data_IF_645587885588
#
_entry.id   IF_645587885588
#
_cell.length_a   1.000
_cell.length_b   1.000
_cell.length_c   1.000
_cell.angle_alpha   90.00
_cell.angle_beta   90.00
_cell.angle_gamma   90.00
#
_symmetry.space_group_name_H-M   'P 1'
#
loop_
_entity.id
_entity.type
_entity.pdbx_description
1 polymer ?
#
# COMPACT_ATOMS: atom_id res chain seq x y z
N UNK A 1 -27.03 20.57 -43.15
CA UNK A 1 -25.67 20.75 -42.58
C UNK A 1 -25.83 21.90 -41.38
N UNK A 2 -25.78 21.04 -40.29
CA UNK A 2 -25.42 21.93 -38.85
C UNK A 2 -24.28 21.76 -38.20
N UNK A 3 -23.08 21.94 -38.20
CA UNK A 3 -22.35 21.47 -37.83
C UNK A 3 -22.24 22.08 -36.21
N UNK A 4 -22.45 21.51 -35.54
CA UNK A 4 -22.42 21.72 -33.76
C UNK A 4 -20.78 22.17 -33.49
N UNK A 5 -21.20 22.84 -33.33
CA UNK A 5 -19.74 23.33 -32.49
C UNK A 5 -19.26 22.86 -31.54
N UNK A 6 -18.36 22.05 -31.21
CA UNK A 6 -17.60 20.93 -30.08
C UNK A 6 -17.63 22.10 -29.24
N UNK A 7 -17.99 22.57 -28.17
CA UNK A 7 -17.63 23.29 -27.27
C UNK A 7 -16.14 22.86 -26.62
N UNK A 8 -15.55 23.73 -26.31
CA UNK A 8 -13.94 23.74 -25.87
C UNK A 8 -13.75 23.25 -24.42
N UNK A 9 -13.57 22.50 -23.50
CA UNK A 9 -13.47 22.18 -22.14
C UNK A 9 -14.64 21.16 -21.50
N UNK A 10 -14.68 19.69 -21.56
CA UNK A 10 -15.25 19.54 -20.33
C UNK A 10 -14.26 19.50 -19.50
N UNK A 11 -14.79 20.39 -17.88
CA UNK A 11 -13.18 20.70 -17.06
C UNK A 11 -13.43 19.53 -16.19
N UNK A 12 -13.03 18.27 -16.60
CA UNK A 12 -13.07 17.12 -15.52
C UNK A 12 -12.54 18.02 -13.94
N UNK A 13 -13.94 17.77 -13.18
CA UNK A 13 -13.73 18.31 -11.59
C UNK A 13 -12.57 17.16 -10.85
N UNK A 14 -12.28 17.60 -10.80
CA UNK A 14 -10.76 17.18 -9.95
C UNK A 14 -10.76 16.81 -8.48
N UNK A 15 -10.85 15.22 -8.03
CA UNK A 15 -10.91 15.10 -6.21
C UNK A 15 -9.77 15.96 -5.79
N UNK A 16 -8.49 15.70 -6.09
CA UNK A 16 -7.32 16.29 -5.62
C UNK A 16 -7.37 18.00 -5.78
N UNK A 17 -5.96 18.69 -5.23
CA UNK A 17 -5.35 18.25 -4.20
C UNK A 17 -5.97 17.34 -2.63
N UNK A 18 -5.49 16.29 -2.09
CA UNK A 18 -5.44 15.52 -1.10
C UNK A 18 -4.94 17.19 -0.11
N UNK A 19 -5.79 17.19 1.50
CA UNK A 19 -5.85 18.67 1.67
C UNK A 19 -5.60 18.07 3.63
N UNK A 20 -6.07 16.63 3.76
CA UNK A 20 -5.65 15.57 4.43
C UNK A 20 -4.85 15.03 4.46
N UNK A 21 -4.51 14.11 6.38
CA UNK A 21 -3.31 13.11 6.17
C UNK A 21 -4.05 11.76 5.33
N UNK A 22 -2.42 11.10 4.89
CA UNK A 22 -2.53 9.55 3.83
C UNK A 22 -3.29 8.62 5.17
N UNK A 23 -3.95 8.28 4.55
CA UNK A 23 -5.17 7.44 4.92
C UNK A 23 -5.07 6.08 4.09
N UNK A 24 -4.53 4.84 5.12
CA UNK A 24 -5.14 3.50 4.05
C UNK A 24 -6.01 2.48 4.84
N UNK A 25 -6.37 1.52 3.95
CA UNK A 25 -7.77 0.66 4.70
C UNK A 25 -7.18 -0.53 5.57
N UNK A 26 -7.61 -0.80 6.39
CA UNK A 26 -7.01 -1.67 7.76
C UNK A 26 -6.13 -3.02 6.87
N UNK A 27 -7.17 -3.97 6.64
CA UNK A 27 -6.61 -5.11 5.65
C UNK A 27 -5.60 -5.28 4.96
N UNK A 28 -5.37 -3.92 3.97
CA UNK A 28 -4.60 -3.77 3.13
C UNK A 28 -3.00 -3.45 3.87
N UNK A 29 -3.21 -3.52 4.91
CA UNK A 29 -1.68 -2.94 5.81
C UNK A 29 -2.05 -4.54 6.60
N UNK A 30 -2.48 -5.17 6.93
CA UNK A 30 -2.71 -6.31 7.89
C UNK A 30 -1.86 -8.03 6.93
N UNK A 31 -2.47 -7.44 5.66
CA UNK A 31 -1.97 -8.58 4.62
C UNK A 31 -1.34 -8.42 3.28
N UNK A 32 -0.30 -9.17 3.07
CA UNK A 32 0.47 -9.37 2.16
C UNK A 32 -0.11 -9.18 0.46
N UNK A 33 -0.70 -7.98 -0.08
CA UNK A 33 -1.55 -7.91 -1.27
C UNK A 33 -0.28 -7.26 -2.23
N UNK A 34 0.95 -6.84 -1.99
CA UNK A 34 1.54 -6.46 -3.04
C UNK A 34 3.02 -7.10 -2.80
N UNK A 35 3.90 -7.33 -4.12
CA UNK A 35 5.34 -7.71 -3.73
C UNK A 35 6.38 -6.63 -3.18
N UNK A 36 7.05 -6.85 -2.82
CA UNK A 36 8.39 -6.52 -2.12
C UNK A 36 9.04 -6.28 -2.85
N UNK A 37 9.08 -5.73 -3.92
CA UNK A 37 10.13 -5.48 -5.10
C UNK A 37 10.18 -4.28 -5.59
N UNK A 38 11.66 -3.68 -6.24
CA UNK A 38 11.39 -2.58 -7.00
C UNK A 38 11.46 -3.04 -8.50
N UNK A 39 11.57 -3.95 -8.97
CA UNK A 39 11.59 -4.50 -10.32
C UNK A 39 9.92 -5.51 -10.38
N UNK A 40 9.93 -5.92 -11.71
CA UNK A 40 8.83 -6.96 -11.94
C UNK A 40 8.51 -7.77 -11.60
N UNK A 41 7.61 -8.12 -10.77
CA UNK A 41 7.50 -9.17 -10.17
C UNK A 41 6.31 -9.99 -10.88
N UNK A 42 7.39 -11.45 -11.69
CA UNK A 42 6.30 -12.14 -12.97
C UNK A 42 5.93 -13.95 -12.19
N UNK A 43 6.05 -13.70 -10.71
CA UNK A 43 5.81 -15.14 -9.86
C UNK A 43 4.55 -14.82 -9.28
N UNK A 44 3.48 -15.71 -9.38
CA UNK A 44 2.39 -15.40 -8.13
C UNK A 44 2.17 -15.52 -6.86
N UNK A 45 2.05 -14.75 -5.99
CA UNK A 45 2.62 -14.55 -4.47
C UNK A 45 0.95 -15.38 -3.93
N UNK A 46 1.14 -15.99 -2.60
CA UNK A 46 0.45 -16.95 -1.88
C UNK A 46 0.39 -16.41 -0.68
N UNK A 47 -0.14 -16.45 0.08
CA UNK A 47 -0.73 -16.17 1.61
C UNK A 47 -1.71 -17.05 1.97
N UNK A 48 -1.47 -17.97 2.87
CA UNK A 48 -2.55 -19.01 3.74
C UNK A 48 -2.02 -19.39 4.88
N UNK A 49 -3.25 -19.27 5.62
CA UNK A 49 -3.42 -19.64 7.05
C UNK A 49 -4.90 -20.34 7.00
N UNK A 50 -5.04 -20.88 8.52
CA UNK A 50 -6.43 -21.60 8.97
C UNK A 50 -7.51 -20.44 8.68
N UNK A 51 -7.65 -18.98 9.06
CA UNK A 51 -8.34 -18.28 8.46
C UNK A 51 -8.57 -17.58 7.16
N UNK A 52 -7.34 -17.10 6.37
CA UNK A 52 -7.07 -16.10 5.36
C UNK A 52 -6.17 -16.99 4.49
N UNK A 53 -7.19 -17.06 3.40
CA UNK A 53 -6.13 -17.17 1.90
C UNK A 53 -6.02 -16.10 0.87
N UNK A 54 -4.93 -15.64 0.22
CA UNK A 54 -4.91 -14.77 -1.00
C UNK A 54 -4.05 -15.66 -1.62
N UNK A 55 -4.35 -15.33 -3.35
CA UNK A 55 -3.61 -15.48 -4.23
C UNK A 55 -3.91 -14.32 -5.33
N UNK A 56 -2.61 -14.10 -5.48
CA UNK A 56 -2.43 -13.27 -6.89
C UNK A 56 -1.56 -13.20 -7.48
N UNK A 57 -1.90 -13.22 -8.49
CA UNK A 57 -0.83 -13.59 -10.10
C UNK A 57 -1.03 -12.44 -11.00
N UNK A 58 0.49 -12.46 -11.44
CA UNK A 58 0.41 -11.43 -12.22
C UNK A 58 0.01 -11.13 -13.31
N UNK A 59 0.04 -9.75 -14.04
CA UNK A 59 -0.30 -9.34 -15.53
C UNK A 59 0.73 -9.27 -16.10
N UNK A 60 0.32 -8.45 -17.79
CA UNK A 60 1.33 -8.74 -18.39
C UNK A 60 3.00 -7.69 -17.89
N UNK A 61 2.64 -6.96 -16.89
CA UNK A 61 3.90 -5.90 -16.27
C UNK A 61 4.28 -6.90 -14.95
N UNK A 62 3.59 -7.98 -14.27
CA UNK A 62 3.91 -7.97 -13.15
C UNK A 62 2.59 -7.36 -12.22
N UNK A 63 2.39 -8.30 -10.67
CA UNK A 63 2.29 -8.13 -9.80
C UNK A 63 2.83 -6.42 -9.45
N UNK A 64 1.50 -6.09 -8.85
CA UNK A 64 1.54 -4.76 -8.16
C UNK A 64 2.39 -4.66 -6.91
N UNK A 65 3.39 -3.91 -7.22
CA UNK A 65 4.51 -3.48 -6.16
C UNK A 65 4.16 -2.68 -4.42
N UNK A 66 4.67 -2.83 -3.67
CA UNK A 66 4.39 -2.17 -2.19
C UNK A 66 4.59 -0.35 -2.89
N UNK A 67 5.18 -0.21 -3.89
CA UNK A 67 5.18 1.24 -4.08
C UNK A 67 4.16 1.78 -5.08
N UNK A 68 3.70 0.88 -5.88
CA UNK A 68 2.28 0.88 -6.37
C UNK A 68 1.00 1.02 -5.67
N UNK A 69 0.80 0.31 -4.50
CA UNK A 69 0.08 0.63 -3.46
C UNK A 69 -0.11 2.63 -3.12
N UNK A 70 0.98 3.33 -3.29
CA UNK A 70 0.67 4.61 -3.02
C UNK A 70 -0.24 5.23 -3.90
N UNK A 71 -0.62 4.85 -5.04
CA UNK A 71 -1.73 5.13 -5.89
C UNK A 71 -3.15 4.63 -4.99
N UNK A 72 -3.18 3.55 -4.65
CA UNK A 72 -4.28 3.20 -3.72
C UNK A 72 -4.46 3.66 -2.26
N UNK A 73 -3.31 4.13 -2.09
CA UNK A 73 -3.18 5.31 -0.49
C UNK A 73 -4.42 6.27 -0.98
N UNK A 74 -3.29 7.27 -2.10
CA UNK A 74 -4.04 8.23 -2.38
C UNK A 74 -5.10 8.62 -2.64
N UNK A 75 -6.01 7.32 -3.47
CA UNK A 75 -7.27 7.23 -3.79
C UNK A 75 -8.00 7.02 -2.20
N UNK A 76 -7.42 6.31 -1.40
CA UNK A 76 -8.11 6.18 -0.26
C UNK A 76 -8.65 7.12 0.57
N UNK A 77 -7.37 8.26 0.33
CA UNK A 77 -7.08 9.28 1.50
C UNK A 77 -8.31 10.06 1.15
N UNK A 78 -8.56 10.80 -0.36
CA UNK A 78 -9.43 11.25 -1.26
C UNK A 78 -10.57 10.53 -1.05
N UNK A 79 -11.17 9.22 -0.82
CA UNK A 79 -12.27 8.73 -0.86
C UNK A 79 -12.60 9.16 0.81
N UNK A 80 -11.80 8.92 1.95
CA UNK A 80 -11.82 9.07 3.33
C UNK A 80 -12.19 10.49 3.43
N UNK A 81 -11.46 11.43 2.93
CA UNK A 81 -11.50 13.02 3.01
C UNK A 81 -13.30 13.59 2.80
N UNK A 82 -13.53 12.63 1.43
CA UNK A 82 -15.14 12.79 0.92
C UNK A 82 -15.95 12.60 1.91
N UNK A 83 -15.57 11.33 2.15
CA UNK A 83 -16.75 10.92 3.78
C UNK A 83 -17.04 11.58 4.86
N UNK A 84 -15.45 11.88 5.13
CA UNK A 84 -16.11 12.66 6.59
C UNK A 84 -16.71 14.06 6.09
N UNK A 85 -16.79 14.51 5.29
CA UNK A 85 -17.33 15.84 4.74
C UNK A 85 -18.39 15.63 4.51
N UNK A 86 -19.38 14.55 4.56
CA UNK A 86 -20.86 13.89 4.17
C UNK A 86 -20.91 13.32 2.77
N UNK A 87 -19.71 13.83 1.88
CA UNK A 87 -20.19 13.38 0.24
C UNK A 87 -20.89 12.47 -0.21
N UNK A 88 -21.61 12.14 -1.32
CA UNK A 88 -21.79 11.03 -1.62
C UNK A 88 -20.09 10.69 -2.78
N UNK A 89 -19.35 9.41 -2.42
CA UNK A 89 -18.50 9.37 -3.44
C UNK A 89 -19.24 8.21 -4.25
N UNK A 90 -18.33 8.60 -5.50
CA UNK A 90 -18.07 7.66 -6.56
C UNK A 90 -17.23 6.28 -6.23
N UNK A 91 -17.23 5.47 -7.43
CA UNK A 91 -15.89 4.56 -7.30
C UNK A 91 -14.74 5.09 -8.52
N UNK A 92 -15.28 6.27 -9.15
CA UNK A 92 -14.36 6.94 -10.23
C UNK A 92 -13.78 7.73 -9.50
N UNK A 93 -12.01 8.06 -9.45
CA UNK A 93 -11.63 9.04 -9.31
C UNK A 93 -10.89 9.94 -10.16
N UNK A 94 -10.68 10.97 -10.24
CA UNK A 94 -10.03 11.69 -11.29
C UNK A 94 -9.21 12.81 -10.57
N UNK A 95 -7.98 12.69 -10.44
CA UNK A 95 -6.27 13.66 -9.88
C UNK A 95 -5.64 14.11 -10.74
N UNK A 96 -4.73 15.00 -9.89
CA UNK A 96 -3.59 14.90 -11.06
C UNK A 96 -2.10 14.35 -10.43
N UNK A 97 -1.33 14.13 -11.48
CA UNK A 97 0.19 13.34 -11.07
C UNK A 97 1.06 14.10 -10.27
N UNK A 98 0.41 15.71 -10.43
CA UNK A 98 1.36 16.37 -9.49
C UNK A 98 0.56 16.45 -8.21
N UNK A 99 -0.56 16.35 -7.84
CA UNK A 99 -1.39 16.49 -6.33
C UNK A 99 -0.47 15.04 -5.78
N UNK A 100 -0.36 13.85 -6.71
CA UNK A 100 -0.03 12.90 -6.23
C UNK A 100 1.18 12.64 -5.61
N UNK A 101 2.66 12.93 -6.55
CA UNK A 101 4.18 13.40 -6.53
C UNK A 101 3.90 13.98 -5.08
N UNK A 102 3.45 15.19 -5.02
CA UNK A 102 3.42 16.05 -3.58
C UNK A 102 3.45 15.31 -2.57
N UNK A 103 2.31 14.16 -2.62
CA UNK A 103 2.26 13.34 -1.03
C UNK A 103 2.83 11.94 -1.21
N UNK A 104 3.75 11.77 -2.18
CA UNK A 104 4.52 10.81 -2.13
C UNK A 104 5.85 10.78 -2.11
N UNK A 105 6.20 12.67 -1.80
CA UNK A 105 7.37 13.13 -2.04
C UNK A 105 7.91 12.32 -3.24
N UNK A 106 7.94 12.79 -4.17
CA UNK A 106 8.29 11.88 -5.60
C UNK A 106 7.89 13.33 -6.67
N UNK A 107 9.43 13.66 -6.90
CA UNK A 107 9.85 15.07 -7.68
C UNK A 107 8.72 14.48 -9.44
N UNK A 108 8.59 15.34 -9.62
CA UNK A 108 7.77 15.84 -10.72
C UNK A 108 9.59 15.34 -12.18
N UNK A 109 8.68 14.31 -12.98
CA UNK A 109 9.97 14.06 -13.70
C UNK A 109 9.65 13.18 -14.93
N UNK A 110 9.83 12.72 -16.10
CA UNK A 110 9.33 11.88 -17.50
C UNK A 110 9.56 10.51 -16.83
N UNK A 111 10.79 10.76 -15.95
CA UNK A 111 10.76 9.21 -15.70
C UNK A 111 9.84 8.64 -14.28
N UNK A 112 9.31 10.03 -13.56
CA UNK A 112 7.96 9.67 -12.97
C UNK A 112 6.50 9.45 -13.08
N UNK A 113 6.83 10.16 -14.41
CA UNK A 113 5.18 10.16 -15.12
C UNK A 113 5.28 8.28 -15.96
N UNK A 114 6.53 8.12 -16.56
CA UNK A 114 6.56 6.60 -16.39
C UNK A 114 6.61 5.53 -15.97
N UNK A 115 6.93 6.09 -14.54
CA UNK A 115 6.73 5.23 -13.13
C UNK A 115 5.02 4.95 -13.00
N UNK A 116 4.48 6.11 -12.90
CA UNK A 116 3.00 6.10 -12.70
C UNK A 116 2.13 5.48 -13.96
N UNK A 117 2.76 5.55 -14.68
CA UNK A 117 1.83 4.43 -15.93
C UNK A 117 2.06 3.55 -15.56
N UNK A 118 3.46 2.92 -15.48
CA UNK A 118 3.80 1.78 -15.07
C UNK A 118 2.94 0.87 -13.96
N UNK A 119 2.79 1.93 -12.98
CA UNK A 119 1.88 1.39 -11.86
C UNK A 119 0.29 1.08 -12.08
N UNK A 120 -0.17 1.75 -12.61
CA UNK A 120 -1.39 1.80 -13.30
C UNK A 120 -1.52 0.66 -14.02
N UNK A 121 -0.73 0.22 -15.06
CA UNK A 121 -1.15 -1.12 -15.46
C UNK A 121 -1.07 -2.27 -14.61
N UNK A 122 0.29 -2.68 -13.72
CA UNK A 122 0.82 -3.46 -12.92
C UNK A 122 -1.03 -3.09 -12.10
N UNK A 123 -1.64 -2.28 -11.19
CA UNK A 123 -3.02 -2.44 -10.48
C UNK A 123 -3.93 -3.14 -11.71
N UNK A 124 -4.23 -2.55 -12.34
CA UNK A 124 -5.06 -3.33 -13.58
C UNK A 124 -5.09 -4.45 -13.96
N UNK A 125 -3.70 -5.09 -14.22
CA UNK A 125 -3.45 -6.13 -14.42
C UNK A 125 -3.31 -7.26 -13.56
N UNK A 126 -2.95 -6.95 -12.41
CA UNK A 126 -2.52 -7.74 -11.56
C UNK A 126 -4.04 -8.87 -10.76
N UNK A 127 -3.66 -9.87 -10.75
CA UNK A 127 -5.04 -10.53 -10.01
C UNK A 127 -5.20 -11.14 -8.89
N UNK A 128 -6.52 -10.84 -7.96
CA UNK A 128 -6.82 -10.50 -6.58
C UNK A 128 -7.61 -12.04 -6.17
N UNK A 129 -7.29 -13.44 -5.44
CA UNK A 129 -8.48 -13.84 -5.24
C UNK A 129 -8.61 -14.04 -3.53
N UNK A 130 -9.05 -13.73 -2.90
CA UNK A 130 -9.24 -13.71 -1.42
C UNK A 130 -10.45 -14.43 -0.40
N UNK A 131 -10.54 -15.23 0.21
CA UNK A 131 -11.65 -14.58 1.24
C UNK A 131 -11.96 -14.09 2.48
N UNK A 132 -11.17 -12.87 2.23
CA UNK A 132 -11.09 -11.52 3.10
C UNK A 132 -12.61 -10.97 2.69
N UNK A 133 -13.53 -11.05 3.51
CA UNK A 133 -14.67 -10.17 3.16
C UNK A 133 -14.49 -8.77 3.19
N UNK A 134 -15.20 -7.69 2.55
CA UNK A 134 -15.33 -6.10 2.43
C UNK A 134 -16.71 -5.70 2.65
N UNK A 135 -16.93 -5.04 3.51
CA UNK A 135 -18.07 -4.33 3.78
C UNK A 135 -19.25 -5.41 4.38
N UNK A 136 -18.96 -6.26 4.74
CA UNK A 136 -19.69 -7.61 5.22
C UNK A 136 -20.16 -8.39 3.84
N UNK A 137 -19.32 -8.48 2.59
CA UNK A 137 -19.86 -9.38 1.72
C UNK A 137 -18.32 -9.99 1.46
N UNK A 138 -17.90 -11.05 1.30
CA UNK A 138 -17.62 -12.06 0.41
C UNK A 138 -17.53 -12.35 -0.88
N UNK A 139 -16.26 -12.28 -1.74
CA UNK A 139 -17.04 -12.56 -3.33
C UNK A 139 -16.00 -13.69 -3.28
N UNK A 140 -16.52 -14.83 -4.23
CA UNK A 140 -15.87 -15.95 -5.14
C UNK A 140 -15.67 -15.38 -6.09
N UNK A 141 -14.26 -15.16 -6.74
CA UNK A 141 -14.24 -14.87 -7.79
C UNK A 141 -12.14 -14.17 -7.51
N UNK A 142 -12.00 -13.13 -9.16
CA UNK A 142 -10.54 -12.79 -9.08
C UNK A 142 -11.11 -11.14 -9.29
N UNK A 143 -10.29 -10.39 -8.85
CA UNK A 143 -10.14 -9.13 -9.01
C UNK A 143 -9.09 -8.24 -8.97
N UNK A 144 -9.13 -7.00 -9.90
CA UNK A 144 -7.85 -6.16 -9.91
C UNK A 144 -8.12 -4.69 -9.30
N UNK A 145 -6.89 -4.11 -8.75
CA UNK A 145 -7.36 -3.20 -8.02
C UNK A 145 -7.92 -2.19 -8.49
N UNK A 146 -7.58 -1.58 -9.41
CA UNK A 146 -8.12 -1.02 -10.53
C UNK A 146 -8.98 -1.44 -11.92
N UNK A 147 -10.36 -1.51 -11.82
CA UNK A 147 -11.00 -1.59 -13.24
C UNK A 147 -10.44 -0.83 -14.63
N UNK A 148 -10.45 0.50 -14.01
CA UNK A 148 -10.32 1.49 -15.08
C UNK A 148 -9.25 2.03 -14.44
N UNK A 149 -8.08 2.51 -15.70
CA UNK A 149 -7.00 3.57 -15.26
C UNK A 149 -6.78 3.81 -16.89
N UNK A 150 -6.98 5.67 -16.57
CA UNK A 150 -6.50 6.37 -17.91
C UNK A 150 -5.86 7.96 -17.33
N UNK A 151 -5.01 7.75 -18.19
CA UNK A 151 -4.00 8.72 -18.27
C UNK A 151 -4.23 9.63 -19.42
N UNK A 152 -5.27 11.56 -19.14
CA UNK A 152 -6.11 12.22 -19.97
C UNK A 152 -4.84 13.29 -20.18
N UNK A 153 -4.50 13.18 -21.54
CA UNK A 153 -3.49 14.33 -22.28
C UNK A 153 -3.73 15.27 -22.74
N UNK A 154 -3.47 16.54 -23.06
CA UNK A 154 -3.11 17.65 -24.07
C UNK A 154 -2.54 17.78 -24.78
N UNK A 155 -2.05 18.54 -25.93
CA UNK A 155 -1.44 18.13 -26.91
C UNK A 155 -0.78 19.61 -27.13
N UNK A 156 0.63 20.14 -26.86
CA UNK A 156 1.04 21.57 -26.46
C UNK A 156 0.85 21.57 -28.45
N UNK A 157 0.92 23.24 -28.26
CA UNK A 157 1.19 23.47 -30.09
C UNK A 157 2.53 23.23 -31.04
N UNK A 158 3.30 22.11 -30.05
CA UNK A 158 4.59 21.76 -30.61
C UNK A 158 4.49 20.47 -30.81
N UNK A 159 3.08 19.62 -30.65
CA UNK A 159 2.89 18.33 -30.54
C UNK A 159 2.88 17.58 -29.26
N UNK A 160 3.81 18.01 -27.83
CA UNK A 160 3.74 17.33 -27.31
C UNK A 160 2.84 17.00 -25.87
N UNK A 161 2.87 15.40 -25.90
CA UNK A 161 1.59 15.40 -24.94
C UNK A 161 1.89 15.49 -23.44
N UNK A 162 1.58 16.50 -22.79
CA UNK A 162 1.28 17.18 -21.60
C UNK A 162 0.27 16.63 -20.50
N UNK A 163 0.77 15.78 -19.46
CA UNK A 163 -0.64 15.13 -18.86
C UNK A 163 -1.21 15.95 -18.20
N UNK A 164 -2.36 15.64 -18.05
CA UNK A 164 -3.95 16.90 -17.71
C UNK A 164 -4.67 16.05 -16.30
N UNK A 165 -4.92 14.73 -16.35
CA UNK A 165 -5.67 14.27 -15.20
C UNK A 165 -5.39 12.87 -15.09
N UNK A 166 -5.27 12.41 -14.25
CA UNK A 166 -5.26 10.74 -13.95
C UNK A 166 -7.08 10.50 -13.44
N UNK A 167 -7.39 9.47 -14.71
CA UNK A 167 -8.70 8.63 -14.20
C UNK A 167 -8.24 7.26 -13.62
N UNK A 168 -8.82 6.50 -12.40
CA UNK A 168 -9.23 5.83 -11.73
C UNK A 168 -10.33 5.19 -11.49
N UNK A 169 -10.91 4.00 -11.76
CA UNK A 169 -11.82 2.99 -11.32
C UNK A 169 -11.57 1.97 -10.28
N UNK A 170 -12.01 2.28 -8.77
CA UNK A 170 -11.66 1.41 -7.81
C UNK A 170 -12.77 0.14 -8.06
N UNK A 171 -12.35 -1.14 -7.77
CA UNK A 171 -12.37 -2.33 -8.11
C UNK A 171 -13.60 -2.22 -6.60
N UNK A 172 -15.27 -2.93 -6.81
CA UNK A 172 -15.93 -3.29 -5.76
C UNK A 172 -15.17 -3.52 -4.39
N UNK A 173 -14.42 -4.52 -4.47
CA UNK A 173 -14.00 -5.19 -3.37
C UNK A 173 -13.23 -3.91 -2.22
N UNK A 174 -12.24 -3.19 -2.79
CA UNK A 174 -11.60 -1.70 -2.15
C UNK A 174 -12.43 -0.82 -1.78
N UNK A 175 -13.15 -0.56 -3.22
CA UNK A 175 -14.32 0.50 -2.53
C UNK A 175 -15.40 0.62 -1.28
N UNK A 176 -15.81 -1.17 -1.38
CA UNK A 176 -16.71 -1.78 -0.15
C UNK A 176 -15.98 -1.84 0.98
N UNK A 177 -14.92 -2.09 1.40
CA UNK A 177 -14.12 -1.77 1.79
C UNK A 177 -13.76 -0.45 3.09
N UNK A 178 -13.23 0.95 1.89
CA UNK A 178 -13.04 1.63 2.55
C UNK A 178 -14.72 2.48 2.78
N UNK A 179 -15.51 2.09 2.13
CA UNK A 179 -16.82 2.74 2.40
C UNK A 179 -17.22 2.16 3.56
N UNK A 180 -17.69 1.14 3.80
CA UNK A 180 -18.14 0.05 4.56
C UNK A 180 -17.60 -0.12 5.83
N UNK A 181 -16.26 -0.74 5.83
CA UNK A 181 -15.58 -1.25 7.13
C UNK A 181 -15.27 0.19 8.13
N UNK A 182 -14.89 1.47 7.37
CA UNK A 182 -14.51 2.72 8.09
C UNK A 182 -13.22 2.40 8.59
N UNK A 183 -12.63 1.23 8.46
CA UNK A 183 -11.25 0.90 9.27
C UNK A 183 -10.00 1.30 8.07
N UNK A 184 -9.87 2.82 8.50
CA UNK A 184 -8.94 3.92 7.54
C UNK A 184 -7.82 3.92 8.98
N UNK A 185 -6.42 4.05 8.55
CA UNK A 185 -5.83 3.91 9.54
C UNK A 185 -4.94 5.24 8.76
N UNK A 186 -4.24 6.08 9.67
CA UNK A 186 -2.92 7.00 9.52
C UNK A 186 -1.80 7.13 9.32
N UNK A 187 -1.07 6.99 8.00
CA UNK A 187 -0.29 7.02 7.85
C UNK A 187 1.05 8.05 8.33
N UNK A 188 2.21 7.88 8.93
CA UNK A 188 2.91 8.91 8.79
C UNK A 188 3.80 9.45 7.96
N UNK A 189 3.93 10.49 6.96
CA UNK A 189 4.82 10.90 6.14
C UNK A 189 5.80 10.27 6.02
N UNK A 190 7.05 10.11 7.33
CA UNK A 190 8.27 9.52 6.65
C UNK A 190 8.01 8.03 6.07
N UNK A 191 6.49 7.25 5.72
CA UNK A 191 6.64 5.89 5.75
C UNK A 191 6.88 5.81 4.14
N UNK A 192 6.49 6.94 2.71
CA UNK A 192 7.54 7.31 1.84
C UNK A 192 8.72 7.09 1.47
N UNK A 193 9.19 7.21 2.37
CA UNK A 193 11.04 7.25 2.64
C UNK A 193 11.44 5.90 2.80
N UNK A 194 10.43 5.36 3.59
CA UNK A 194 11.20 3.73 3.73
C UNK A 194 11.60 2.61 2.19
N UNK A 195 12.14 1.78 2.42
CA UNK A 195 12.33 -0.21 1.73
C UNK A 195 11.00 -0.55 1.38
N UNK A 196 11.01 -1.22 0.39
CA UNK A 196 9.87 -2.04 0.29
C UNK A 196 9.30 -3.50 1.39
N UNK A 197 10.42 -3.24 2.53
CA UNK A 197 10.18 -4.75 3.48
C UNK A 197 10.22 -3.83 4.56
N UNK A 198 10.74 -2.69 4.83
CA UNK A 198 10.20 -1.66 5.94
C UNK A 198 9.10 -1.21 5.80
N UNK A 199 8.74 -0.70 4.25
CA UNK A 199 7.32 -0.20 4.28
C UNK A 199 5.92 -1.19 4.61
N UNK A 200 6.26 -2.31 4.42
CA UNK A 200 5.57 -3.20 4.46
C UNK A 200 5.12 -3.90 6.02
N UNK A 201 6.68 -3.85 7.05
CA UNK A 201 6.71 -3.89 8.71
C UNK A 201 6.33 -2.40 9.07
N UNK A 202 5.70 -1.89 8.91
CA UNK A 202 5.45 -0.50 9.15
C UNK A 202 3.62 -0.60 8.99
N UNK A 203 3.60 -1.14 7.92
CA UNK A 203 1.61 -1.27 7.93
C UNK A 203 1.33 -2.64 8.84
N UNK A 204 2.03 -3.57 8.91
CA UNK A 204 2.21 -4.88 9.46
C UNK A 204 1.34 -4.15 11.22
N UNK A 205 2.53 -3.63 11.27
CA UNK A 205 2.96 -2.46 12.99
C UNK A 205 1.76 -1.86 13.56
N UNK A 206 1.25 -1.01 12.19
CA UNK A 206 0.51 -0.08 12.51
C UNK A 206 -1.16 -0.75 12.51
N UNK A 207 -1.78 -2.27 12.05
CA UNK A 207 -2.47 -2.78 11.99
C UNK A 207 -2.74 -3.78 13.18
N UNK A 208 -1.74 -3.78 13.67
CA UNK A 208 -1.62 -5.25 14.70
C UNK A 208 -1.29 -4.28 16.14
N UNK A 209 -0.30 -3.08 15.76
CA UNK A 209 0.52 -2.85 17.35
C UNK A 209 0.09 -1.67 17.74
N UNK A 210 -1.34 -1.27 18.33
CA UNK A 210 -2.06 -0.30 18.29
C UNK A 210 -1.23 0.70 19.68
N UNK A 211 -1.72 -0.44 21.03
CA UNK A 211 -1.49 0.16 22.41
C UNK A 211 -0.63 -0.94 23.27
N UNK A 212 -0.24 -1.81 22.38
CA UNK A 212 0.76 -2.46 23.21
C UNK A 212 1.75 -3.49 22.15
N UNK A 213 3.01 -3.75 22.81
CA UNK A 213 3.90 -4.41 22.04
C UNK A 213 3.19 -5.87 21.66
N UNK A 214 3.99 -6.17 19.88
CA UNK A 214 3.77 -7.88 19.71
C UNK A 214 4.76 -8.21 19.59
N UNK A 215 4.93 -9.62 20.41
CA UNK A 215 6.44 -10.39 20.13
C UNK A 215 5.68 -11.21 18.45
N UNK A 216 6.13 -11.77 17.67
CA UNK A 216 5.95 -12.64 16.46
C UNK A 216 7.42 -13.21 16.43
N UNK A 217 6.56 -14.78 15.94
CA UNK A 217 7.90 -15.46 15.39
C UNK A 217 8.43 -14.98 14.41
N UNK A 218 9.60 -15.33 13.86
CA UNK A 218 10.56 -14.63 12.91
C UNK A 218 9.80 -15.18 11.55
N UNK A 219 9.14 -16.91 11.69
CA UNK A 219 9.26 -17.34 9.81
C UNK A 219 7.47 -16.63 9.69
N UNK A 220 6.77 -16.58 10.83
CA UNK A 220 5.04 -16.05 11.01
C UNK A 220 4.95 -14.41 10.69
N UNK A 221 6.14 -13.89 11.07
CA UNK A 221 6.16 -11.90 10.81
C UNK A 221 6.56 -12.20 8.91
N UNK A 222 7.64 -13.52 8.11
CA UNK A 222 7.90 -13.63 7.29
C UNK A 222 6.76 -13.51 6.16
N UNK A 223 5.76 -14.53 6.63
CA UNK A 223 4.91 -15.26 5.97
C UNK A 223 4.04 -14.20 5.93
N UNK A 224 3.76 -12.85 7.10
CA UNK A 224 3.05 -12.05 7.34
C UNK A 224 2.94 -10.88 6.18
N UNK A 225 4.22 -10.91 6.31
CA UNK A 225 5.03 -9.52 5.30
C UNK A 225 5.13 -10.09 3.42
N UNK A 226 5.06 -11.59 3.25
CA UNK A 226 5.16 -11.67 2.01
C UNK A 226 5.95 -11.78 1.80
N UNK A 227 7.18 -12.19 2.35
CA UNK A 227 8.48 -11.66 2.10
C UNK A 227 8.95 -13.43 1.05
N UNK A 228 9.44 -13.21 -0.25
CA UNK A 228 9.90 -14.29 -0.92
C UNK A 228 11.08 -15.36 -0.69
N UNK A 229 11.95 -14.23 0.15
CA UNK A 229 13.36 -15.21 0.04
C UNK A 229 13.34 -15.57 0.99
N UNK A 230 14.26 -16.31 1.13
CA UNK A 230 14.52 -17.70 2.52
C UNK A 230 14.82 -17.23 3.80
N UNK A 231 14.13 -17.33 4.90
CA UNK A 231 14.16 -17.07 6.39
C UNK A 231 15.92 -16.51 6.64
N UNK A 232 16.92 -16.82 6.18
CA UNK A 232 17.85 -16.54 6.83
C UNK A 232 17.74 -15.07 5.71
N UNK A 233 17.57 -14.82 4.83
CA UNK A 233 17.83 -13.42 4.05
C UNK A 233 16.92 -12.52 4.87
N UNK A 234 15.78 -13.12 5.46
CA UNK A 234 15.08 -12.03 5.88
C UNK A 234 15.39 -11.80 7.66
N UNK A 235 15.77 -13.12 8.34
CA UNK A 235 16.45 -12.24 9.62
C UNK A 235 17.84 -11.65 8.82
N UNK A 236 18.52 -11.59 8.07
CA UNK A 236 19.18 -10.47 7.80
C UNK A 236 19.02 -8.97 7.34
N UNK A 237 17.32 -8.82 6.50
CA UNK A 237 17.25 -7.64 6.79
C UNK A 237 16.28 -7.59 7.68
N UNK A 238 15.76 -7.96 9.08
CA UNK A 238 15.14 -7.68 9.94
C UNK A 238 16.31 -7.31 10.48
N UNK A 239 17.32 -8.33 11.05
CA UNK A 239 18.44 -7.10 11.91
C UNK A 239 18.83 -5.71 11.22
N UNK A 240 19.32 -5.82 9.52
CA UNK A 240 19.81 -3.69 9.48
C UNK A 240 18.41 -2.72 10.00
N UNK A 241 17.18 -3.64 9.89
CA UNK A 241 16.22 -2.61 10.11
C UNK A 241 16.22 -2.32 11.14
N UNK A 242 16.32 -2.99 12.43
CA UNK A 242 16.32 -2.95 13.67
C UNK A 242 17.38 -2.13 14.13
N UNK A 243 18.78 -2.43 13.64
CA UNK A 243 20.35 -1.62 13.91
C UNK A 243 19.67 -0.15 13.43
N UNK A 244 18.70 -0.02 12.28
CA UNK A 244 18.82 1.36 11.68
C UNK A 244 17.61 2.29 12.57
N UNK A 245 16.64 1.48 12.99
CA UNK A 245 15.54 1.96 13.96
C UNK A 245 14.55 2.89 13.38
N UNK A 246 14.74 3.08 12.28
CA UNK A 246 14.04 4.24 11.21
C UNK A 246 12.62 3.79 11.08
N UNK A 247 11.96 2.87 11.42
CA UNK A 247 10.42 2.74 11.28
C UNK A 247 10.00 3.83 12.11
N UNK A 248 8.70 4.83 11.32
CA UNK A 248 8.14 5.89 12.01
C UNK A 248 7.38 5.03 13.45
N UNK A 249 7.16 5.49 14.33
CA UNK A 249 5.78 5.22 15.23
C UNK A 249 6.44 4.43 16.15
N UNK A 250 7.43 2.93 15.27
CA UNK A 250 8.00 1.90 15.65
C UNK A 250 9.35 1.95 16.30
N UNK A 251 9.72 0.88 17.09
CA UNK A 251 11.28 0.46 17.60
C UNK A 251 10.48 -1.09 17.40
N UNK A 252 11.59 -1.75 16.29
CA UNK A 252 11.71 -3.43 15.78
C UNK A 252 13.15 -3.79 16.93
N UNK A 253 12.66 -4.87 17.54
CA UNK A 253 14.21 -5.65 17.75
C UNK A 253 13.69 -7.03 17.92
N UNK A 254 15.37 -7.99 17.51
CA UNK A 254 15.15 -8.84 17.95
C UNK A 254 15.45 -10.17 18.99
N UNK A 255 14.71 -10.93 19.22
CA UNK A 255 15.02 -11.60 20.40
C UNK A 255 15.13 -12.91 20.30
N UNK A 256 15.62 -14.14 21.31
CA UNK A 256 15.24 -15.07 21.24
C UNK A 256 14.01 -15.51 21.78
N UNK A 257 13.03 -16.12 21.19
CA UNK A 257 11.76 -16.81 21.68
C UNK A 257 11.97 -17.43 23.17
N UNK A 258 11.28 -16.80 23.75
CA UNK A 258 11.03 -17.00 25.54
C UNK A 258 10.73 -18.91 25.47
N UNK A 259 12.32 -19.58 26.24
CA UNK A 259 12.49 -20.54 26.79
C UNK A 259 14.07 -21.32 26.41
N UNK A 260 15.03 -20.86 26.89
CA UNK A 260 15.90 -21.71 27.88
C UNK A 260 17.03 -20.38 28.49
N UNK A 261 17.12 -20.44 29.39
CA UNK A 261 18.23 -19.95 29.69
C UNK A 261 19.54 -20.34 28.75
N UNK A 262 19.96 -19.09 28.73
CA UNK A 262 21.39 -18.83 27.78
C UNK A 262 22.42 -19.39 27.78
N UNK A 263 22.74 -20.94 27.69
CA UNK A 263 24.09 -21.68 27.98
C UNK A 263 24.87 -20.77 27.12
N UNK A 264 26.00 -19.90 27.21
CA UNK A 264 26.84 -18.95 26.48
C UNK A 264 27.54 -19.92 25.72
N UNK A 265 27.54 -20.23 23.96
CA UNK A 265 27.95 -20.76 23.17
C UNK A 265 27.41 -21.52 21.77
N UNK A 266 25.85 -21.76 22.44
CA UNK A 266 24.69 -22.22 21.27
C UNK A 266 24.28 -21.09 20.46
N UNK A 267 24.44 -21.31 18.95
CA UNK A 267 23.73 -20.74 17.53
C UNK A 267 22.31 -20.74 17.89
N UNK A 268 21.53 -19.74 18.24
CA UNK A 268 20.26 -19.73 18.32
C UNK A 268 19.42 -20.77 17.03
N UNK A 269 18.52 -20.94 17.25
CA UNK A 269 17.83 -21.72 16.49
C UNK A 269 16.76 -21.05 15.02
N UNK A 270 17.31 -20.28 13.82
CA UNK A 270 16.69 -19.43 13.59
C UNK A 270 14.97 -19.47 13.47
N UNK A 271 14.54 -20.70 13.61
CA UNK A 271 13.06 -20.98 13.72
C UNK A 271 12.35 -20.51 15.13
N UNK A 272 13.34 -20.70 15.94
CA UNK A 272 13.28 -19.88 17.35
C UNK A 272 13.01 -18.39 17.35
N UNK A 273 13.77 -17.46 16.69
CA UNK A 273 13.71 -15.89 17.07
C UNK A 273 12.22 -15.36 16.50
N UNK A 274 12.61 -14.57 17.67
CA UNK A 274 11.41 -13.92 18.10
C UNK A 274 11.76 -12.07 17.31
N UNK A 275 10.53 -11.14 16.89
CA UNK A 275 11.11 -9.73 16.39
C UNK A 275 9.84 -9.39 17.47
N UNK A 276 9.57 -8.35 18.01
CA UNK A 276 9.09 -7.33 19.05
C UNK A 276 9.01 -6.25 18.11
N UNK A 277 7.46 -5.64 18.32
CA UNK A 277 7.75 -4.44 17.57
C UNK A 277 6.97 -3.53 18.68
N UNK A 278 7.37 -2.86 19.36
CA UNK A 278 7.15 -1.34 20.19
C UNK A 278 6.83 -0.32 19.81
N UNK A 279 5.60 0.33 20.12
CA UNK A 279 5.07 1.81 19.52
C UNK A 279 6.13 2.35 20.70
N UNK A 280 6.46 3.72 19.62
CA UNK A 280 7.13 4.44 20.24
C UNK A 280 6.31 4.92 20.86
N UNK A 281 7.05 5.75 22.15
CA UNK A 281 6.34 6.44 23.35
C UNK A 281 6.10 7.72 22.44
N UNK A 282 4.51 7.91 22.57
CA UNK A 282 4.24 9.34 21.86
C UNK A 282 4.84 10.40 23.08
N UNK A 283 5.71 11.34 22.62
CA UNK A 283 6.19 12.49 23.14
C UNK A 283 5.03 13.36 23.26
N UNK A 284 4.28 13.48 24.48
CA UNK A 284 3.69 14.51 25.38
C UNK A 284 3.91 15.84 24.65
N UNK A 285 3.16 16.66 23.59
CA UNK A 285 2.99 17.74 23.18
C UNK A 285 3.24 17.77 21.70
N UNK A 286 2.09 18.04 20.88
CA UNK A 286 2.39 18.61 19.60
C UNK A 286 1.05 18.44 19.36
N UNK A 287 0.07 19.53 20.03
CA UNK A 287 -1.23 20.22 19.76
C UNK A 287 -0.96 21.67 19.43
N UNK A 288 -0.94 21.74 18.32
CA UNK A 288 -1.10 23.39 17.72
C UNK A 288 -2.40 23.60 16.99
#
# INVERSE_FOLDING_TARGET
MTVGSTSQGELFVLDSPLLSEVRGEQSLMAYPFFALSKTAWKRSLIYKTDAVSIEIGPGPRGVATIYDKEVLLYIASLMAAKLDAGEQVSQDFFFTAHDLFRVTGVNGSARSYSRLSDALERLQGTQIKTNIEAGGEGQAGFFSWLSEAQLHYTKTKTGDKRLKAVKVRLCDWLYRAILRDRRVLDYSPAYFQLGPVERRLYEVARSTCKDAAAVVGLDDLRLQLGYQNSLKHFRHAMKGIADANTIPDYTITMGDGASAAASPGRRPNIAALTVTIQPKPTLPGASL
#
